data_IF_573517759594
#
_entry.id   IF_573517759594
#
_cell.length_a   1.000
_cell.length_b   1.000
_cell.length_c   1.000
_cell.angle_alpha   90.00
_cell.angle_beta   90.00
_cell.angle_gamma   90.00
#
_symmetry.space_group_name_H-M   'P 1'
#
loop_
_entity.id
_entity.type
_entity.pdbx_description
1 polymer ?
#
# COMPACT_ATOMS: atom_id res chain seq x y z
N UNK A 1 5.20 22.86 -1.73
CA UNK A 1 5.80 24.08 -1.65
C UNK A 1 4.60 25.16 -0.67
N UNK A 2 3.31 25.33 -1.34
CA UNK A 2 2.15 25.99 -0.47
C UNK A 2 2.50 25.94 0.57
N UNK A 3 2.49 24.37 0.77
CA UNK A 3 2.86 24.19 2.38
C UNK A 3 4.15 25.31 3.45
N UNK A 4 4.76 25.48 2.60
CA UNK A 4 6.14 26.54 3.73
C UNK A 4 4.97 27.73 4.09
N UNK A 5 4.20 28.23 2.83
CA UNK A 5 3.58 29.47 2.99
C UNK A 5 2.26 29.56 4.14
N UNK A 6 1.95 28.62 4.69
CA UNK A 6 0.42 28.45 5.12
C UNK A 6 0.77 28.66 6.93
N UNK A 7 -0.22 29.30 7.31
CA UNK A 7 -0.12 29.82 9.27
C UNK A 7 -1.46 29.15 9.10
N UNK A 8 -2.81 29.02 8.18
CA UNK A 8 -3.89 28.56 8.29
C UNK A 8 -4.10 26.75 8.00
N UNK A 9 -4.73 26.14 9.12
CA UNK A 9 -5.03 24.46 8.97
C UNK A 9 -5.77 24.60 8.32
N UNK A 10 -6.97 25.54 7.70
CA UNK A 10 -7.98 25.04 6.18
C UNK A 10 -6.94 25.20 4.83
N UNK A 11 -5.69 25.78 5.16
CA UNK A 11 -5.16 25.95 4.04
C UNK A 11 -4.06 25.16 3.53
N UNK A 12 -4.19 24.84 4.92
CA UNK A 12 -2.99 23.06 4.70
C UNK A 12 -3.73 21.85 4.20
N UNK A 13 -4.79 21.51 4.82
CA UNK A 13 -5.99 20.79 4.13
C UNK A 13 -6.08 21.07 2.38
N UNK A 14 -6.48 22.31 1.68
CA UNK A 14 -6.71 22.42 0.83
C UNK A 14 -5.63 22.16 0.03
N UNK A 15 -3.79 22.16 -0.07
CA UNK A 15 -2.82 21.99 -0.25
C UNK A 15 -2.44 20.40 -0.41
N UNK A 16 -3.32 19.65 0.95
CA UNK A 16 -3.06 18.18 1.15
C UNK A 16 -4.11 17.47 0.16
N UNK A 17 -5.24 18.16 -0.02
CA UNK A 17 -6.50 17.77 -1.04
C UNK A 17 -6.01 17.64 -2.39
N UNK A 18 -5.41 18.65 -3.11
CA UNK A 18 -4.96 19.36 -4.08
C UNK A 18 -3.79 18.01 -4.45
N UNK A 19 -2.64 17.81 -3.39
CA UNK A 19 -1.49 17.02 -3.66
C UNK A 19 -2.36 15.44 -4.04
N UNK A 20 -3.35 15.02 -3.14
CA UNK A 20 -3.77 13.60 -3.54
C UNK A 20 -4.74 13.91 -4.68
N UNK A 21 -5.59 14.59 -5.13
CA UNK A 21 -5.98 14.98 -6.75
C UNK A 21 -4.64 14.76 -7.53
N UNK A 22 -3.86 15.19 -7.08
CA UNK A 22 -2.56 15.48 -8.56
C UNK A 22 -2.34 13.65 -8.52
N UNK A 23 -2.12 13.41 -7.09
CA UNK A 23 -1.52 11.84 -6.96
C UNK A 23 -2.74 10.79 -7.73
N UNK A 24 -3.46 11.00 -7.57
CA UNK A 24 -4.95 9.73 -8.04
C UNK A 24 -4.55 10.34 -9.59
N UNK A 25 -3.87 11.42 -10.80
CA UNK A 25 -3.36 11.79 -12.07
C UNK A 25 -2.55 10.66 -12.38
N UNK A 26 -1.70 10.13 -11.46
CA UNK A 26 -0.26 9.56 -11.36
C UNK A 26 -0.08 8.19 -11.08
N UNK A 27 -1.14 7.65 -10.39
CA UNK A 27 -0.81 6.49 -10.37
C UNK A 27 -1.35 5.40 -11.11
N UNK A 28 -2.73 5.69 -11.10
CA UNK A 28 -3.13 4.66 -12.26
C UNK A 28 -2.59 4.47 -13.53
N UNK A 29 -2.28 6.33 -14.68
CA UNK A 29 -1.61 6.00 -15.15
C UNK A 29 -0.32 5.50 -15.52
N UNK A 30 0.24 5.06 -14.32
CA UNK A 30 2.00 4.53 -14.30
C UNK A 30 1.66 3.09 -14.55
N UNK A 31 0.44 2.19 -13.69
CA UNK A 31 0.60 1.27 -13.99
C UNK A 31 0.10 0.70 -15.29
N UNK A 32 -0.60 1.81 -15.97
CA UNK A 32 -1.01 1.18 -17.41
C UNK A 32 -0.42 1.72 -18.29
N UNK A 33 0.53 2.78 -18.03
CA UNK A 33 2.02 2.74 -18.84
C UNK A 33 3.07 1.58 -18.66
N UNK A 34 3.47 1.07 -17.77
CA UNK A 34 4.31 -0.01 -17.71
C UNK A 34 3.72 -1.13 -18.07
N UNK A 35 2.50 -1.37 -18.28
CA UNK A 35 1.94 -2.96 -18.68
C UNK A 35 1.80 -2.47 -20.13
N UNK A 36 2.04 -1.63 -20.87
CA UNK A 36 2.52 -1.02 -21.92
C UNK A 36 3.65 -2.10 -23.03
N UNK A 37 4.88 -2.11 -21.70
CA UNK A 37 6.00 -2.70 -21.94
C UNK A 37 5.95 -4.20 -21.64
N UNK A 38 5.23 -4.56 -20.59
CA UNK A 38 5.24 -5.83 -20.59
C UNK A 38 4.35 -6.91 -20.71
N UNK A 39 4.40 -8.42 -21.51
CA UNK A 39 3.51 -8.68 -21.66
C UNK A 39 3.33 -10.44 -20.63
N UNK A 40 5.29 -10.48 -20.54
CA UNK A 40 5.50 -11.28 -19.71
C UNK A 40 5.99 -10.83 -18.53
N UNK A 41 6.09 -11.09 -16.97
CA UNK A 41 6.31 -10.62 -15.88
C UNK A 41 5.94 -9.29 -15.48
N UNK A 42 4.61 -9.42 -15.94
CA UNK A 42 3.86 -8.30 -15.50
C UNK A 42 3.90 -8.06 -13.72
N UNK A 43 3.52 -9.21 -13.14
CA UNK A 43 3.68 -9.01 -11.68
C UNK A 43 5.04 -8.39 -11.36
N UNK A 44 6.48 -8.69 -11.85
CA UNK A 44 7.74 -8.41 -11.58
C UNK A 44 7.57 -6.88 -12.15
N UNK A 45 6.91 -6.37 -13.08
CA UNK A 45 6.90 -4.84 -13.43
C UNK A 45 6.34 -3.84 -12.17
N UNK A 46 5.00 -4.54 -12.22
CA UNK A 46 3.92 -4.17 -11.33
C UNK A 46 4.83 -3.44 -9.93
N UNK A 47 5.29 -4.72 -9.45
CA UNK A 47 6.01 -4.79 -7.78
C UNK A 47 6.89 -3.53 -8.27
N UNK A 48 7.73 -3.88 -9.15
CA UNK A 48 8.70 -2.70 -9.13
C UNK A 48 8.34 -1.76 -8.98
N UNK A 49 7.37 -1.40 -9.71
CA UNK A 49 6.92 0.68 -9.94
C UNK A 49 6.05 0.45 -8.20
N UNK A 50 5.03 -0.32 -7.77
CA UNK A 50 4.55 -0.23 -6.26
C UNK A 50 5.83 -0.44 -5.22
N UNK A 51 6.99 -0.94 -5.37
CA UNK A 51 8.31 -0.90 -4.82
C UNK A 51 9.09 0.44 -4.49
N UNK A 52 8.70 0.61 -5.55
CA UNK A 52 9.02 2.88 -5.98
C UNK A 52 8.31 3.29 -5.16
N UNK A 53 6.83 3.39 -5.26
CA UNK A 53 6.27 4.12 -4.21
C UNK A 53 6.23 4.13 -2.64
N UNK A 54 6.36 2.52 -2.58
CA UNK A 54 6.84 2.02 -1.03
C UNK A 54 8.07 2.86 -0.56
N UNK A 55 9.28 2.69 -1.28
CA UNK A 55 10.54 3.77 -0.65
C UNK A 55 10.32 4.87 -0.88
N UNK A 56 9.53 5.40 -1.73
CA UNK A 56 9.10 7.29 -1.49
C UNK A 56 7.98 7.82 -0.42
N UNK A 57 7.45 6.66 0.17
CA UNK A 57 7.06 6.85 1.27
C UNK A 57 7.73 6.56 2.60
N UNK A 58 8.74 5.86 2.85
CA UNK A 58 9.79 5.83 3.38
C UNK A 58 10.63 6.84 3.77
N UNK A 59 10.84 7.63 2.71
CA UNK A 59 12.10 8.36 2.02
C UNK A 59 12.43 9.59 3.48
N UNK A 60 10.50 9.60 4.12
CA UNK A 60 10.68 11.18 5.13
C UNK A 60 11.09 10.65 6.60
N UNK A 61 11.22 9.27 7.10
CA UNK A 61 11.41 8.74 7.73
C UNK A 61 12.96 8.28 8.06
N UNK A 62 13.60 8.53 6.87
CA UNK A 62 15.00 8.33 6.73
C UNK A 62 15.76 9.71 6.82
N UNK A 63 14.80 10.49 6.23
CA UNK A 63 15.32 12.18 6.34
C UNK A 63 15.40 12.24 8.06
N UNK A 64 14.06 12.16 8.86
CA UNK A 64 14.21 12.73 9.82
C UNK A 64 15.32 11.84 10.98
N UNK A 65 15.65 10.60 10.54
CA UNK A 65 16.77 9.62 11.10
C UNK A 65 17.95 10.27 11.38
N UNK A 66 18.63 10.57 9.88
CA UNK A 66 19.86 11.22 9.33
C UNK A 66 20.02 12.99 10.35
N UNK A 67 19.08 13.32 10.92
CA UNK A 67 18.99 14.53 11.53
C UNK A 67 17.50 15.31 11.44
N UNK A 68 17.81 15.96 12.80
CA UNK A 68 16.56 17.23 13.03
C UNK A 68 16.40 17.83 11.84
N UNK A 69 16.17 17.75 10.68
CA UNK A 69 15.51 18.45 9.78
C UNK A 69 13.97 18.79 9.88
N UNK A 70 13.79 20.14 9.98
CA UNK A 70 12.65 21.11 10.19
C UNK A 70 11.44 19.73 8.83
N UNK A 71 10.30 20.04 9.75
CA UNK A 71 9.47 19.53 8.27
C UNK A 71 9.73 20.27 7.09
N UNK A 72 9.88 21.89 7.24
CA UNK A 72 10.19 22.45 5.51
C UNK A 72 10.84 21.82 4.54
N UNK A 73 12.31 21.08 5.34
CA UNK A 73 13.54 20.98 4.40
C UNK A 73 12.66 19.32 3.94
N UNK A 74 12.14 18.48 4.71
CA UNK A 74 11.58 17.62 3.79
C UNK A 74 10.05 17.94 2.92
N UNK A 75 9.03 18.89 3.11
CA UNK A 75 8.88 19.05 1.73
C UNK A 75 9.36 19.87 1.15
N UNK A 76 10.66 20.41 1.06
CA UNK A 76 11.70 21.05 -0.15
C UNK A 76 12.64 19.88 -0.65
N UNK A 77 13.05 19.01 -0.07
CA UNK A 77 13.56 17.54 -0.70
C UNK A 77 12.64 16.57 -1.44
N UNK A 78 11.12 16.79 -1.14
CA UNK A 78 10.17 15.69 -1.43
C UNK A 78 10.03 16.64 -2.78
N UNK A 79 9.70 17.93 -2.97
CA UNK A 79 9.12 18.53 -3.86
C UNK A 79 10.20 18.79 -5.15
N UNK A 80 11.93 18.68 -4.77
CA UNK A 80 12.79 18.70 -5.58
C UNK A 80 12.76 17.00 -6.32
N UNK A 81 12.72 16.16 -5.20
CA UNK A 81 12.28 14.81 -6.40
C UNK A 81 11.22 15.01 -7.34
N UNK A 82 10.12 15.25 -6.98
CA UNK A 82 8.76 15.26 -7.56
C UNK A 82 8.91 15.84 -8.91
N UNK A 83 9.93 16.82 -8.84
CA UNK A 83 9.85 17.26 -10.33
C UNK A 83 10.86 16.63 -11.17
N UNK A 84 12.24 16.46 -10.22
CA UNK A 84 13.39 15.91 -11.08
C UNK A 84 12.33 14.43 -11.55
N UNK A 85 11.60 13.62 -11.00
CA UNK A 85 10.90 12.79 -11.53
C UNK A 85 9.51 12.94 -12.90
N UNK A 86 9.46 14.09 -12.80
CA UNK A 86 8.30 14.51 -13.68
C UNK A 86 9.54 15.08 -14.80
N UNK A 87 10.16 15.64 -14.57
CA UNK A 87 11.32 15.82 -15.90
C UNK A 87 11.60 14.45 -16.38
N UNK A 88 12.03 13.47 -15.95
CA UNK A 88 12.53 12.48 -15.93
C UNK A 88 11.49 11.82 -16.80
N UNK A 89 9.95 11.81 -16.51
CA UNK A 89 9.09 10.84 -16.86
C UNK A 89 8.79 11.63 -18.50
N UNK A 90 8.72 12.88 -18.49
CA UNK A 90 8.17 13.52 -19.53
C UNK A 90 8.93 13.70 -20.34
N UNK A 91 10.86 13.20 -20.82
CA UNK A 91 12.06 13.32 -21.32
C UNK A 91 11.85 12.03 -21.60
N UNK A 92 11.84 10.68 -21.02
CA UNK A 92 12.36 9.61 -21.35
C UNK A 92 11.36 8.45 -21.87
N UNK A 93 10.11 8.61 -20.84
CA UNK A 93 9.00 8.00 -20.84
C UNK A 93 8.07 8.19 -21.65
N UNK A 94 7.72 6.74 -22.84
CA UNK A 94 6.95 6.67 -24.29
C UNK A 94 5.92 5.49 -23.81
N UNK A 95 5.02 5.03 -24.68
CA UNK A 95 3.57 4.03 -24.21
C UNK A 95 4.87 2.79 -25.16
N UNK A 96 4.69 2.07 -24.40
CA UNK A 96 5.31 0.25 -25.12
C UNK A 96 4.59 -0.10 -26.36
N UNK A 97 5.26 -0.78 -26.69
CA UNK A 97 5.04 -1.81 -27.64
C UNK A 97 3.44 -2.32 -27.81
N UNK A 98 3.21 -2.62 -26.59
CA UNK A 98 1.86 -3.27 -26.93
C UNK A 98 0.90 -2.14 -26.62
N UNK A 99 -0.56 -2.46 -27.22
CA UNK A 99 -1.50 -1.80 -26.66
C UNK A 99 -2.03 -2.11 -25.42
N UNK A 100 -2.27 -1.11 -24.70
CA UNK A 100 -3.43 -1.21 -23.76
C UNK A 100 -4.72 -0.84 -24.16
N UNK A 101 -6.34 -1.71 -23.85
CA UNK A 101 -7.08 -1.89 -24.10
C UNK A 101 -7.27 0.15 -23.32
N UNK A 102 -8.50 0.79 -24.14
CA UNK A 102 -8.62 2.17 -23.57
C UNK A 102 -9.99 1.68 -23.22
N UNK A 103 -10.41 1.60 -22.27
CA UNK A 103 -11.58 1.32 -21.77
C UNK A 103 -11.94 2.82 -20.97
N UNK A 104 -13.08 3.53 -21.60
CA UNK A 104 -14.08 4.33 -21.05
C UNK A 104 -14.16 4.56 -19.33
N UNK A 105 -14.49 4.97 -18.67
CA UNK A 105 -14.84 5.10 -17.50
C UNK A 105 -16.45 5.35 -17.79
N UNK A 106 -16.99 4.53 -17.02
CA UNK A 106 -18.80 4.59 -17.32
C UNK A 106 -19.61 4.79 -15.63
N UNK A 107 -19.76 5.94 -15.56
CA UNK A 107 -20.44 5.40 -14.27
C UNK A 107 -21.63 4.80 -13.99
N UNK A 108 -22.50 4.69 -14.86
CA UNK A 108 -23.48 3.84 -15.36
C UNK A 108 -23.53 2.38 -15.17
N UNK A 109 -22.42 2.64 -15.21
CA UNK A 109 -22.15 0.81 -15.00
C UNK A 109 -21.30 0.02 -13.75
N UNK A 110 -20.84 1.04 -12.85
CA UNK A 110 -20.43 0.26 -11.74
C UNK A 110 -21.11 -1.08 -11.35
N UNK A 111 -22.08 -0.88 -11.51
CA UNK A 111 -22.89 -2.26 -10.57
C UNK A 111 -23.10 -3.45 -11.34
N UNK A 112 -22.84 -3.09 -13.02
CA UNK A 112 -21.97 -4.25 -13.20
C UNK A 112 -21.21 -4.92 -13.97
N UNK A 113 -19.78 -3.77 -12.77
CA UNK A 113 -18.67 -4.65 -12.50
C UNK A 113 -18.78 -5.43 -11.52
N UNK A 114 -19.22 -5.25 -10.65
CA UNK A 114 -19.81 -6.46 -9.03
C UNK A 114 -20.38 -7.39 -9.35
N UNK A 115 -21.01 -7.53 -10.49
CA UNK A 115 -21.53 -8.91 -10.90
C UNK A 115 -20.57 -9.61 -11.26
N UNK A 116 -19.36 -9.64 -11.69
CA UNK A 116 -18.08 -10.72 -11.48
C UNK A 116 -17.92 -10.97 -10.22
N UNK A 117 -18.26 -12.32 -10.21
CA UNK A 117 -18.15 -12.62 -8.23
C UNK A 117 -16.43 -12.48 -8.54
N UNK A 118 -15.57 -12.76 -9.37
CA UNK A 118 -14.26 -13.13 -9.26
C UNK A 118 -13.84 -11.46 -8.82
N UNK A 119 -14.52 -10.15 -9.42
CA UNK A 119 -13.77 -8.80 -9.44
C UNK A 119 -14.25 -8.28 -8.15
N UNK A 120 -15.44 -8.67 -7.57
CA UNK A 120 -15.92 -9.10 -6.59
C UNK A 120 -15.67 -9.46 -5.45
N UNK A 121 -14.63 -10.52 -5.29
CA UNK A 121 -13.99 -10.71 -4.19
C UNK A 121 -12.37 -10.46 -4.57
N UNK A 122 -12.21 -10.15 -5.61
CA UNK A 122 -10.66 -9.87 -5.81
C UNK A 122 -10.67 -7.74 -5.04
N UNK A 123 -11.69 -7.37 -5.35
CA UNK A 123 -12.04 -6.10 -4.81
C UNK A 123 -12.10 -6.03 -3.01
N UNK A 124 -12.85 -7.34 -2.46
CA UNK A 124 -13.03 -7.27 -1.09
C UNK A 124 -11.52 -7.60 -0.52
N UNK A 125 -10.78 -8.09 -1.53
CA UNK A 125 -9.24 -8.75 -0.77
C UNK A 125 -8.74 -7.49 -0.63
N UNK A 126 -8.90 -6.90 -1.57
CA UNK A 126 -7.72 -5.01 -2.06
C UNK A 126 -8.32 -4.81 -0.68
N UNK A 127 -9.69 -4.20 -0.37
CA UNK A 127 -10.04 -3.65 0.92
C UNK A 127 -9.55 -3.73 2.36
N UNK A 128 -9.65 -5.31 2.38
CA UNK A 128 -8.79 -5.87 3.50
C UNK A 128 -7.20 -5.28 3.40
N UNK A 129 -6.80 -5.63 2.77
CA UNK A 129 -5.17 -4.91 2.14
C UNK A 129 -4.91 -3.20 2.83
N UNK A 130 -6.05 -2.72 2.15
CA UNK A 130 -5.86 -1.26 2.47
C UNK A 130 -6.62 -0.81 3.87
N UNK A 131 -7.31 -1.61 4.22
CA UNK A 131 -7.73 -1.70 6.23
C UNK A 131 -6.21 -1.85 6.54
N UNK A 132 -5.38 -2.61 6.39
CA UNK A 132 -3.85 -2.46 7.37
C UNK A 132 -3.01 -1.68 6.82
N UNK A 133 -2.69 -1.34 5.80
CA UNK A 133 -1.49 -1.20 4.94
C UNK A 133 -0.94 0.58 5.76
N UNK A 134 -2.45 1.48 5.08
CA UNK A 134 -2.09 2.84 5.16
C UNK A 134 -2.12 2.77 6.72
N UNK A 135 -2.77 2.36 7.48
CA UNK A 135 -2.98 2.54 9.09
C UNK A 135 -1.61 2.40 9.83
N UNK A 136 -1.20 1.08 9.08
CA UNK A 136 0.47 1.01 9.91
C UNK A 136 1.50 1.59 9.57
N UNK A 137 1.22 2.33 8.03
CA UNK A 137 2.31 3.22 7.66
C UNK A 137 2.21 4.47 8.13
N UNK A 138 0.82 5.11 8.96
CA UNK A 138 0.88 6.07 9.62
C UNK A 138 1.14 6.47 10.91
N UNK A 139 1.09 5.25 11.49
CA UNK A 139 1.16 4.80 12.75
C UNK A 139 1.87 4.12 13.28
N UNK A 140 3.23 3.67 12.40
CA UNK A 140 4.12 2.81 12.94
C UNK A 140 5.02 3.52 13.54
N UNK A 141 5.76 4.58 13.14
CA UNK A 141 6.72 5.33 14.21
C UNK A 141 6.26 5.65 15.36
N UNK A 142 4.75 6.83 15.90
CA UNK A 142 4.00 6.71 16.94
C UNK A 142 4.59 5.65 17.87
N UNK A 143 3.92 4.19 16.85
CA UNK A 143 4.11 2.68 17.66
C UNK A 143 5.55 2.52 18.30
N UNK A 144 6.64 2.57 17.40
CA UNK A 144 7.93 1.92 17.15
C UNK A 144 8.52 3.04 18.40
N UNK A 145 8.10 4.67 18.44
CA UNK A 145 8.32 5.83 19.28
C UNK A 145 8.32 5.67 20.96
N UNK A 146 6.87 4.88 20.92
CA UNK A 146 6.01 4.66 22.41
C UNK A 146 7.21 3.57 22.94
N UNK A 147 7.16 1.96 21.95
CA UNK A 147 7.61 0.95 21.97
C UNK A 147 9.00 0.87 22.80
N UNK A 148 9.79 2.04 21.71
CA UNK A 148 11.13 2.92 22.18
C UNK A 148 11.54 2.96 23.38
N UNK A 149 10.30 3.68 23.67
CA UNK A 149 10.60 4.74 25.35
C UNK A 149 9.85 3.58 26.84
N UNK A 150 9.27 2.43 26.22
CA UNK A 150 9.01 1.36 27.36
C UNK A 150 10.51 0.43 27.42
N UNK A 151 10.94 0.68 26.61
CA UNK A 151 12.23 -0.15 26.71
C UNK A 151 13.73 0.72 27.30
N UNK A 152 13.02 1.81 27.46
CA UNK A 152 14.41 2.56 27.94
C UNK A 152 15.02 3.49 27.08
N UNK A 153 14.71 3.00 25.47
CA UNK A 153 15.47 3.45 25.07
C UNK A 153 15.14 4.68 24.11
N UNK A 154 15.17 5.88 25.00
CA UNK A 154 15.34 7.38 24.60
C UNK A 154 16.35 8.04 23.28
N UNK A 155 15.97 7.52 21.84
CA UNK A 155 16.14 8.01 20.69
C UNK A 155 15.53 8.08 19.42
N UNK A 156 14.55 9.39 19.40
CA UNK A 156 14.10 9.39 18.38
C UNK A 156 14.37 9.10 16.95
N UNK A 157 15.40 9.31 16.44
CA UNK A 157 16.38 8.78 15.33
C UNK A 157 16.55 7.25 15.16
N UNK A 158 16.64 6.47 15.84
CA UNK A 158 16.35 5.20 15.97
C UNK A 158 15.37 4.63 15.43
N UNK A 159 14.02 5.22 15.99
CA UNK A 159 13.06 5.18 15.84
C UNK A 159 12.13 5.39 14.81
N UNK A 160 12.66 6.43 14.24
CA UNK A 160 12.12 7.15 12.79
C UNK A 160 13.55 6.08 11.63
N UNK A 161 14.28 5.28 12.05
CA UNK A 161 15.58 4.75 11.18
C UNK A 161 14.60 3.56 10.99
N UNK A 162 14.20 2.70 12.13
CA UNK A 162 13.40 1.42 12.40
C UNK A 162 12.06 1.73 11.53
N UNK A 163 11.67 2.55 11.64
CA UNK A 163 10.30 3.22 10.93
C UNK A 163 10.53 2.63 9.06
N UNK A 164 11.95 3.94 9.27
CA UNK A 164 12.40 3.64 7.60
C UNK A 164 12.50 2.34 6.58
N UNK A 165 13.28 1.68 7.63
CA UNK A 165 13.45 0.30 7.48
C UNK A 165 12.31 -0.93 7.57
N UNK A 166 11.11 -0.75 8.40
CA UNK A 166 10.00 -1.28 8.17
C UNK A 166 9.13 -1.02 7.12
N UNK A 167 9.42 -0.17 6.55
CA UNK A 167 8.25 0.46 5.43
C UNK A 167 8.80 0.05 4.25
N UNK A 168 10.10 0.43 3.99
CA UNK A 168 11.06 0.90 2.86
C UNK A 168 11.81 -0.79 2.80
N UNK A 169 11.97 -1.71 3.58
CA UNK A 169 11.53 -3.52 3.12
C UNK A 169 10.46 -4.07 2.38
N UNK A 170 9.28 -3.30 2.49
CA UNK A 170 8.29 -3.27 1.61
C UNK A 170 8.42 -3.67 0.23
N UNK A 171 9.59 -2.42 -0.34
CA UNK A 171 10.26 -2.40 -1.54
C UNK A 171 9.96 -3.94 -2.10
N UNK A 172 11.28 -4.43 -1.45
CA UNK A 172 11.82 -5.86 -1.25
C UNK A 172 10.64 -6.76 -1.45
N UNK A 173 9.74 -6.91 -0.31
CA UNK A 173 8.28 -7.17 -0.65
C UNK A 173 7.32 -6.97 -2.06
N UNK A 174 7.84 -6.03 -2.23
CA UNK A 174 6.79 -5.99 -3.79
C UNK A 174 6.88 -6.70 -5.18
N UNK A 175 8.42 -7.02 -5.15
CA UNK A 175 9.07 -7.35 -6.21
C UNK A 175 8.89 -8.47 -5.89
N UNK A 176 9.31 -9.71 -4.71
CA UNK A 176 9.22 -10.69 -4.64
C UNK A 176 7.67 -11.28 -4.32
N UNK A 177 6.51 -10.37 -4.12
CA UNK A 177 5.14 -10.87 -4.10
C UNK A 177 4.94 -10.48 -5.88
N UNK A 178 5.19 -9.75 -6.71
CA UNK A 178 5.26 -9.75 -7.99
C UNK A 178 5.91 -11.56 -8.63
N UNK A 179 7.24 -11.35 -8.75
CA UNK A 179 7.79 -12.90 -8.35
C UNK A 179 6.58 -13.79 -8.26
N UNK A 180 6.24 -14.23 -7.40
CA UNK A 180 5.50 -15.14 -6.31
C UNK A 180 4.00 -15.67 -6.75
N UNK A 181 3.65 -14.24 -7.16
CA UNK A 181 2.41 -13.91 -7.98
C UNK A 181 2.08 -14.26 -9.51
N UNK A 182 3.42 -14.60 -10.03
CA UNK A 182 3.48 -15.11 -11.18
C UNK A 182 4.21 -16.33 -11.16
N UNK A 183 4.38 -16.80 -10.35
CA UNK A 183 4.81 -18.57 -10.54
C UNK A 183 4.14 -19.55 -9.51
N UNK A 184 3.41 -18.79 -8.20
CA UNK A 184 2.53 -19.55 -7.37
C UNK A 184 1.27 -19.55 -7.60
N UNK A 185 1.05 -18.23 -8.32
CA UNK A 185 -0.20 -18.14 -8.33
C UNK A 185 -0.73 -16.49 -7.51
N UNK A 186 -1.73 -15.33 -8.56
CA UNK A 186 -1.74 -14.44 -7.59
C UNK A 186 -2.52 -14.50 -6.29
N UNK A 187 -3.73 -15.49 -6.16
CA UNK A 187 -4.87 -15.77 -5.15
C UNK A 187 -3.75 -16.36 -4.02
N UNK A 188 -2.91 -17.67 -4.12
CA UNK A 188 -1.79 -17.95 -2.79
C UNK A 188 -1.09 -17.09 -2.61
N UNK A 189 -0.51 -15.92 -3.71
CA UNK A 189 0.51 -14.81 -2.93
C UNK A 189 -0.50 -14.20 -2.20
N UNK A 190 -1.26 -13.49 -2.56
CA UNK A 190 -2.02 -12.24 -1.80
C UNK A 190 -2.46 -13.34 -0.20
N UNK A 191 -3.10 -14.35 -0.12
CA UNK A 191 -3.84 -14.99 1.18
C UNK A 191 -1.83 -15.18 1.81
N UNK A 192 -1.16 -15.74 1.51
CA UNK A 192 0.10 -15.57 2.39
C UNK A 192 0.85 -14.78 2.90
N UNK A 193 0.28 -13.42 2.00
CA UNK A 193 1.11 -12.27 2.63
C UNK A 193 -0.10 -11.56 3.46
N UNK A 194 -1.19 -11.55 3.06
CA UNK A 194 -1.64 -11.25 4.33
C UNK A 194 -2.08 -11.97 5.33
N UNK A 195 -2.09 -13.38 5.58
CA UNK A 195 -2.22 -14.23 6.98
C UNK A 195 -0.79 -13.81 7.82
N UNK A 196 0.52 -13.54 6.52
CA UNK A 196 1.88 -13.10 7.60
C UNK A 196 1.48 -11.68 8.33
N UNK A 197 1.11 -10.86 7.49
CA UNK A 197 0.90 -9.07 7.97
C UNK A 197 -0.34 -9.38 8.83
N UNK A 198 -1.27 -9.58 8.64
CA UNK A 198 -2.23 -9.97 9.89
C UNK A 198 -1.66 -10.68 11.18
N UNK A 199 -0.54 -11.78 11.09
CA UNK A 199 -0.05 -12.41 12.34
C UNK A 199 0.80 -11.47 12.76
N UNK A 200 1.42 -10.65 11.83
CA UNK A 200 2.17 -9.45 12.44
C UNK A 200 1.71 -8.70 13.43
N UNK A 201 0.04 -7.79 12.94
CA UNK A 201 -0.39 -6.86 13.84
C UNK A 201 -1.05 -7.57 15.05
N UNK A 202 -1.45 -8.98 14.99
CA UNK A 202 -1.96 -9.71 16.11
C UNK A 202 -0.76 -9.67 17.21
N UNK A 203 0.62 -9.88 16.67
CA UNK A 203 1.56 -10.14 17.51
C UNK A 203 2.50 -8.80 18.11
N UNK A 204 1.95 -7.51 17.14
CA UNK A 204 2.67 -6.78 17.63
C UNK A 204 2.53 -5.84 19.03
N UNK A 205 1.65 -6.42 19.90
CA UNK A 205 1.20 -6.31 21.06
C UNK A 205 1.78 -6.68 22.34
N UNK A 206 2.42 -7.68 21.44
CA UNK A 206 3.21 -8.86 22.65
C UNK A 206 5.09 -8.26 22.62
N UNK A 207 4.89 -7.93 21.73
CA UNK A 207 6.50 -7.73 21.22
C UNK A 207 6.66 -6.19 21.94
N UNK A 208 5.44 -5.81 21.94
CA UNK A 208 5.64 -4.30 21.96
C UNK A 208 6.96 -3.98 23.73
N UNK A 209 6.86 -4.10 24.73
CA UNK A 209 7.86 -4.11 25.57
C UNK A 209 8.62 -5.25 25.71
N UNK A 210 8.64 -6.27 24.48
CA UNK A 210 9.69 -7.46 24.52
C UNK A 210 11.07 -7.12 24.68
N UNK A 211 12.01 -8.09 23.97
CA UNK A 211 13.43 -7.76 23.95
C UNK A 211 13.43 -7.14 22.16
N UNK A 212 14.11 -5.94 22.41
CA UNK A 212 14.15 -5.42 21.12
C UNK A 212 14.52 -5.60 19.45
N UNK A 213 15.39 -6.99 19.70
CA UNK A 213 15.26 -7.27 18.28
C UNK A 213 13.97 -8.46 18.24
N UNK A 214 13.00 -8.78 18.62
CA UNK A 214 11.79 -8.93 18.53
C UNK A 214 10.64 -8.29 17.67
N UNK A 215 10.77 -7.12 18.27
CA UNK A 215 10.12 -5.90 17.67
C UNK A 215 10.68 -5.87 16.42
N UNK A 216 11.83 -5.44 16.31
CA UNK A 216 13.04 -5.16 14.70
C UNK A 216 12.03 -6.42 14.13
N UNK A 217 12.52 -7.70 14.40
CA UNK A 217 12.33 -8.53 13.26
C UNK A 217 10.75 -8.71 12.52
N UNK A 218 10.08 -8.48 13.85
CA UNK A 218 8.03 -8.33 13.48
C UNK A 218 8.02 -7.15 12.65
N UNK A 219 8.47 -6.30 13.25
CA UNK A 219 8.72 -4.43 12.24
C UNK A 219 8.98 -4.81 10.82
N UNK A 220 10.24 -5.72 10.62
CA UNK A 220 10.45 -5.95 9.62
C UNK A 220 9.72 -7.07 8.43
N UNK A 221 9.35 -8.17 9.14
CA UNK A 221 8.47 -9.24 8.38
C UNK A 221 6.90 -8.60 8.10
N UNK A 222 6.65 -7.19 8.94
CA UNK A 222 5.48 -6.98 8.57
C UNK A 222 5.50 -6.03 7.68
N UNK A 223 6.54 -4.93 7.45
CA UNK A 223 7.11 -3.96 6.17
C UNK A 223 7.38 -4.49 5.32
N UNK A 224 7.42 -5.70 4.88
CA UNK A 224 7.82 -6.76 3.95
C UNK A 224 6.78 -7.24 3.30
N UNK A 225 5.80 -8.06 4.14
CA UNK A 225 4.44 -8.30 3.87
C UNK A 225 3.18 -7.60 3.67
N UNK A 226 2.97 -6.45 3.90
CA UNK A 226 1.73 -5.94 4.45
C UNK A 226 1.56 -5.41 3.20
N UNK A 227 2.97 -5.25 1.97
CA UNK A 227 2.99 -4.44 1.03
C UNK A 227 2.70 -5.15 -0.55
N UNK A 228 3.68 -6.84 -0.01
CA UNK A 228 4.07 -7.57 -1.38
C UNK A 228 2.79 -7.85 -2.35
N UNK A 229 1.79 -8.08 -1.40
CA UNK A 229 0.15 -8.38 -2.43
C UNK A 229 -0.40 -7.29 -3.37
N UNK A 230 -0.25 -5.95 -2.70
CA UNK A 230 -1.02 -4.70 -3.36
C UNK A 230 -0.74 -4.54 -4.78
N UNK A 231 -0.08 -4.79 -5.78
CA UNK A 231 -0.25 -4.74 -7.36
C UNK A 231 -0.56 -6.14 -7.99
N UNK A 232 -1.08 -7.45 -6.78
CA UNK A 232 -1.77 -8.15 -7.18
C UNK A 232 -3.42 -8.10 -7.48
N UNK A 233 -3.69 -7.61 -6.37
CA UNK A 233 -5.58 -7.61 -6.28
C UNK A 233 -5.81 -6.64 -7.94
N UNK A 234 -5.04 -5.60 -8.20
CA UNK A 234 -5.43 -5.08 -9.37
C UNK A 234 -5.12 -5.77 -10.58
N UNK A 235 -4.40 -6.50 -10.65
CA UNK A 235 -3.59 -7.72 -11.95
C UNK A 235 -4.91 -8.49 -12.25
N UNK A 236 -5.38 -8.83 -10.41
CA UNK A 236 -6.60 -10.20 -10.60
C UNK A 236 -8.06 -9.29 -11.52
N UNK A 237 -7.67 -8.36 -11.10
CA UNK A 237 -8.96 -7.46 -11.37
C UNK A 237 -9.17 -7.29 -13.18
N UNK A 238 -7.95 -7.02 -13.39
CA UNK A 238 -7.50 -6.89 -14.96
C UNK A 238 -7.69 -8.46 -15.68
N UNK A 239 -7.21 -9.23 -15.32
CA UNK A 239 -7.43 -10.45 -16.11
C UNK A 239 -9.18 -11.48 -15.62
N UNK A 240 -9.50 -10.90 -14.47
CA UNK A 240 -11.05 -11.90 -14.53
C UNK A 240 -12.09 -10.70 -15.41
N UNK A 241 -11.81 -9.45 -15.33
CA UNK A 241 -12.92 -8.21 -15.72
C UNK A 241 -13.17 -8.43 -17.47
N UNK A 242 -14.10 -7.98 -17.92
CA UNK A 242 -14.81 -7.33 -18.78
C UNK A 242 -13.81 -6.36 -19.46
N UNK A 243 -12.59 -6.30 -20.55
CA UNK A 243 -12.29 -5.75 -20.86
C UNK A 243 -12.47 -4.16 -20.91
N UNK A 244 -14.24 -4.29 -21.59
CA UNK A 244 -14.93 -2.83 -21.67
C UNK A 244 -14.61 -2.45 -20.17
N UNK A 245 -14.80 -2.80 -19.18
CA UNK A 245 -15.19 -2.24 -18.08
C UNK A 245 -14.08 -2.24 -17.15
N UNK A 246 -12.95 -3.06 -17.46
CA UNK A 246 -11.82 -2.92 -16.14
C UNK A 246 -11.23 -1.66 -16.03
N UNK A 247 -11.21 -0.30 -16.65
CA UNK A 247 -10.51 0.76 -15.77
C UNK A 247 -11.82 0.95 -15.01
N UNK A 248 -13.34 1.54 -14.94
CA UNK A 248 -14.20 1.35 -14.40
C UNK A 248 -14.12 0.69 -13.14
N UNK A 249 -14.02 -0.75 -13.26
CA UNK A 249 -13.54 -1.81 -11.78
C UNK A 249 -12.33 -1.36 -10.92
N UNK A 250 -10.92 -1.11 -12.03
CA UNK A 250 -10.10 -0.95 -10.82
C UNK A 250 -10.19 0.66 -10.47
N UNK A 251 -10.69 1.91 -11.10
CA UNK A 251 -11.00 3.19 -10.81
C UNK A 251 -12.09 3.39 -9.18
N UNK A 252 -12.93 2.20 -9.14
CA UNK A 252 -13.89 1.98 -8.17
C UNK A 252 -13.42 1.39 -6.95
N UNK A 253 -12.50 0.07 -7.67
CA UNK A 253 -11.29 -0.56 -6.04
C UNK A 253 -10.99 0.18 -5.43
N UNK A 254 -10.11 1.13 -6.06
CA UNK A 254 -9.12 2.23 -5.70
C UNK A 254 -9.53 3.06 -5.04
N UNK A 255 -10.92 3.70 -5.36
CA UNK A 255 -11.55 4.95 -4.95
C UNK A 255 -12.25 4.23 -3.34
N UNK A 256 -12.94 3.41 -3.23
CA UNK A 256 -13.01 2.68 -2.03
C UNK A 256 -12.39 2.18 -1.20
N UNK A 257 -11.20 1.50 -1.35
CA UNK A 257 -10.06 1.07 -0.78
C UNK A 257 -9.20 2.17 -0.30
N UNK A 258 -9.19 3.21 -0.99
CA UNK A 258 -8.25 4.76 -0.34
C UNK A 258 -8.98 5.58 0.57
N UNK A 259 -10.38 5.22 0.78
CA UNK A 259 -11.86 5.94 1.80
C UNK A 259 -11.28 4.90 2.09
N UNK A 260 -11.23 3.33 2.64
CA UNK A 260 -11.37 2.72 3.91
C UNK A 260 -9.99 2.99 4.60
N UNK A 261 -8.93 3.81 3.98
CA UNK A 261 -7.71 3.64 4.75
C UNK A 261 -7.95 5.39 6.22
N UNK A 262 -8.99 6.31 5.42
CA UNK A 262 -9.08 7.09 6.07
C UNK A 262 -9.60 6.69 7.42
N UNK A 263 -10.68 5.80 7.24
CA UNK A 263 -11.29 5.72 8.67
C UNK A 263 -10.47 4.70 9.26
N UNK A 264 -9.70 3.71 8.72
CA UNK A 264 -8.76 3.28 9.90
C UNK A 264 -7.48 4.21 10.35
N UNK A 265 -7.19 4.91 9.58
CA UNK A 265 -6.57 5.39 10.12
C UNK A 265 -6.59 6.61 10.79
N UNK A 266 -8.03 6.90 11.40
CA UNK A 266 -9.10 7.77 12.68
C UNK A 266 -8.85 6.94 13.68
N UNK A 267 -9.11 5.61 13.61
CA UNK A 267 -9.77 4.20 14.44
C UNK A 267 -8.43 4.44 15.27
N UNK A 268 -7.20 4.47 15.03
CA UNK A 268 -6.12 3.92 15.51
C UNK A 268 -5.96 4.83 16.89
N UNK A 269 -5.46 6.16 16.43
CA UNK A 269 -5.43 7.32 17.65
C UNK A 269 -6.30 6.97 18.66
N UNK A 270 -7.89 7.11 18.15
CA UNK A 270 -8.84 6.88 19.31
C UNK A 270 -9.21 5.64 19.91
N UNK A 271 -8.46 4.32 19.85
CA UNK A 271 -8.13 3.42 20.18
C UNK A 271 -7.09 3.26 21.37
N UNK A 272 -5.94 4.43 20.77
CA UNK A 272 -4.96 4.42 21.49
C UNK A 272 -5.15 5.26 22.91
N UNK A 273 -5.97 6.10 22.51
CA UNK A 273 -6.68 7.18 23.39
C UNK A 273 -7.68 6.27 24.76
N UNK A 274 -8.22 5.67 24.02
CA UNK A 274 -9.28 4.70 24.64
C UNK A 274 -8.26 3.57 25.83
N UNK A 275 -7.43 3.40 25.12
CA UNK A 275 -6.32 2.19 25.95
C UNK A 275 -5.29 3.05 27.00
N UNK A 276 -5.36 3.85 26.62
CA UNK A 276 -4.35 4.67 26.97
C UNK A 276 -2.80 4.52 26.88
N UNK A 277 -2.80 3.21 25.84
CA UNK A 277 -1.55 2.63 25.35
C UNK A 277 -1.75 2.80 23.77
N UNK A 278 -0.61 2.32 23.01
CA UNK A 278 0.09 2.17 21.61
C UNK A 278 -0.01 0.62 21.70
N UNK A 279 -0.54 -0.07 22.89
CA UNK A 279 0.51 -1.63 22.90
C UNK A 279 -0.52 -1.95 21.84
N UNK A 280 -1.62 -2.61 22.15
CA UNK A 280 -3.08 -2.94 21.24
C UNK A 280 -4.13 -2.27 20.17
N UNK A 281 -3.36 -1.48 19.75
CA UNK A 281 -3.85 -0.47 18.92
C UNK A 281 -4.08 -1.26 17.42
N UNK A 282 -2.76 -1.94 17.17
CA UNK A 282 -3.16 -2.77 15.73
C UNK A 282 -4.21 -3.77 15.76
N UNK A 283 -4.58 -4.13 16.95
CA UNK A 283 -5.22 -5.21 16.52
C UNK A 283 -6.65 -4.67 15.70
N UNK A 284 -6.68 -3.93 15.48
CA UNK A 284 -7.99 -2.71 14.78
C UNK A 284 -7.85 -3.54 13.41
N UNK A 285 -7.01 -3.90 13.14
CA UNK A 285 -6.08 -4.20 11.72
C UNK A 285 -6.69 -5.00 11.16
N UNK A 286 -6.37 -6.05 12.03
CA UNK A 286 -6.29 -7.47 12.00
C UNK A 286 -7.79 -8.04 11.01
N UNK A 287 -8.89 -7.82 11.40
CA UNK A 287 -10.20 -8.00 10.35
C UNK A 287 -9.93 -7.66 9.34
N UNK A 288 -9.18 -6.76 8.64
CA UNK A 288 -8.72 -6.42 7.34
C UNK A 288 -8.04 -7.26 6.23
N UNK A 289 -7.01 -8.47 7.00
CA UNK A 289 -6.08 -9.30 6.43
C UNK A 289 -7.26 -10.57 6.43
N UNK A 290 -7.73 -10.67 7.68
CA UNK A 290 -8.68 -11.80 8.09
C UNK A 290 -9.56 -12.58 6.61
N UNK A 291 -10.11 -10.97 6.09
CA UNK A 291 -11.69 -10.57 5.49
C UNK A 291 -11.19 -11.13 3.83
N UNK A 292 -10.10 -10.32 3.77
CA UNK A 292 -9.22 -10.23 2.61
C UNK A 292 -8.81 -11.52 2.10
N UNK A 293 -7.76 -12.40 3.21
CA UNK A 293 -7.90 -13.98 3.16
C UNK A 293 -8.43 -14.92 2.94
N UNK A 294 -10.01 -14.76 3.12
CA UNK A 294 -10.41 -15.60 3.48
C UNK A 294 -11.34 -15.15 1.79
N UNK A 295 -11.48 -13.89 1.51
CA UNK A 295 -11.97 -13.80 -0.11
C UNK A 295 -10.72 -13.76 -0.78
N UNK A 296 -9.91 -14.66 -0.92
CA UNK A 296 -8.40 -14.87 -1.85
C UNK A 296 -9.26 -15.89 -2.13
N UNK A 297 -8.98 -17.18 -0.60
CA UNK A 297 -8.83 -18.26 -0.62
C UNK A 297 -10.29 -18.74 -1.34
N UNK A 298 -11.36 -18.31 -0.81
CA UNK A 298 -12.96 -18.21 -1.70
C UNK A 298 -13.03 -18.40 -3.35
N UNK A 299 -12.11 -17.12 -4.01
CA UNK A 299 -11.65 -17.02 -5.22
C UNK A 299 -10.64 -18.14 -6.27
N UNK A 300 -10.00 -18.57 -4.90
CA UNK A 300 -8.73 -19.90 -5.90
C UNK A 300 -9.58 -20.99 -6.02
N UNK A 301 -11.01 -21.08 -5.08
CA UNK A 301 -11.71 -22.32 -5.53
C UNK A 301 -12.79 -22.35 -6.42
N UNK A 302 -12.67 -20.65 -7.25
CA UNK A 302 -13.73 -20.61 -8.25
C UNK A 302 -13.28 -21.15 -9.56
N UNK A 303 -14.06 -21.73 -10.17
CA UNK A 303 -13.95 -21.81 -11.81
C UNK A 303 -13.35 -21.04 -12.43
N UNK A 304 -13.26 -19.70 -12.25
CA UNK A 304 -12.72 -18.41 -12.60
C UNK A 304 -11.30 -18.11 -12.77
N UNK A 305 -11.30 -18.66 -11.16
CA UNK A 305 -9.43 -18.54 -11.00
C UNK A 305 -8.46 -19.07 -12.27
N UNK A 306 -8.89 -19.64 -12.52
CA UNK A 306 -7.91 -20.86 -13.81
C UNK A 306 -7.36 -19.33 -14.98
N UNK A 307 -8.43 -18.29 -15.16
CA UNK A 307 -7.93 -17.19 -16.24
C UNK A 307 -6.86 -16.41 -15.28
N UNK A 308 -6.67 -16.24 -13.57
CA UNK A 308 -5.80 -15.88 -13.33
C UNK A 308 -3.92 -16.25 -13.45
N UNK A 309 -3.38 -15.13 -13.54
CA UNK A 309 -2.16 -15.92 -13.79
C UNK A 309 -1.65 -17.35 -14.78
N UNK A 310 -2.52 -17.24 -16.35
CA UNK A 310 -2.40 -18.33 -16.91
C UNK A 310 -2.37 -19.31 -16.36
N UNK A 311 -3.93 -19.75 -14.93
CA UNK A 311 -3.49 -20.85 -14.73
C UNK A 311 -3.13 -21.10 -13.66
N UNK A 312 -2.44 -20.60 -13.42
CA UNK A 312 -1.80 -20.38 -11.49
C UNK A 312 -2.40 -19.79 -10.56
N UNK A 313 -2.87 -20.50 -10.08
CA UNK A 313 -4.29 -19.75 -8.96
C UNK A 313 -3.41 -19.43 -7.95
#
# INVERSE_FOLDING_TARGET
LGLLLVESAYLAIFFRLMTGVFLALVYPPSLKLISTWFRRGRGLALGALVGSITLGLAAPHFINAIGWLGWELVVIATTIATLSGALIIGIFVHEGPFPYPRAPFHMGRIGQVFKNRGVLLASVGYFGHMWELYAMWAWFLTFSRMAFIELNIDNPSAASFFTFAAIGIGALGCIVGGIMGDRWGRTATTSLMMCISGTCALLAGFVYDGPLWMLIALGLIWGFTVVADSAQFSTIVTELGDPMYVGTALTVQLGIGFMLTVVTIWLLPLAAASLNSWQWVFLILIPGPLIGTCAMLFLRRMPEAIKIANGNR
#
